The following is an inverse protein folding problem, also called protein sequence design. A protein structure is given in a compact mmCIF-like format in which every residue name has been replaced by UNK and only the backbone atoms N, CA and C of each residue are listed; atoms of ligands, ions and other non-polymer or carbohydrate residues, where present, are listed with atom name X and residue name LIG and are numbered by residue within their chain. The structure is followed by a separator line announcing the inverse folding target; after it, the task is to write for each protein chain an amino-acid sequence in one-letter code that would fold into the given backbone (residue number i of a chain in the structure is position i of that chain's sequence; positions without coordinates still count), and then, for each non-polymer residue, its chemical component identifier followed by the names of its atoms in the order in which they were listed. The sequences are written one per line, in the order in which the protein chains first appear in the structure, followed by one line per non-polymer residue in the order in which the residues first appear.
data_IF_798936955124
#
_entry.id   IF_798936955124
#
_cell.length_a   1.000
_cell.length_b   1.000
_cell.length_c   1.000
_cell.angle_alpha   90.00
_cell.angle_beta   90.00
_cell.angle_gamma   90.00
#
_symmetry.space_group_name_H-M   'P 1'
#
loop_
_entity.id
_entity.type
_entity.pdbx_description
1 polymer ?
#
# COMPACT_ATOMS: atom_id res chain seq x y z
N UNK A 1 22.75 -26.55 17.85
CA UNK A 1 23.16 -25.37 17.80
C UNK A 1 22.12 -24.56 17.82
N UNK A 2 22.37 -23.15 18.47
CA UNK A 2 21.62 -22.30 18.03
C UNK A 2 21.92 -21.95 16.20
N UNK A 3 20.80 -21.53 15.76
CA UNK A 3 20.99 -21.12 14.30
C UNK A 3 21.07 -19.90 14.10
N UNK A 4 20.73 -18.96 15.11
CA UNK A 4 20.55 -17.58 15.01
C UNK A 4 22.21 -16.99 14.56
N UNK A 5 21.98 -15.75 13.80
CA UNK A 5 23.58 -15.69 13.79
C UNK A 5 24.06 -14.46 14.82
N UNK A 6 24.94 -14.34 15.06
CA UNK A 6 25.95 -13.76 16.43
C UNK A 6 25.25 -11.65 15.83
N UNK A 7 25.43 -11.80 14.27
CA UNK A 7 25.39 -10.26 14.00
C UNK A 7 24.50 -10.11 12.84
N UNK A 8 24.24 -9.26 12.53
CA UNK A 8 23.21 -8.59 11.58
C UNK A 8 23.69 -7.50 10.98
N UNK A 9 23.69 -7.85 9.37
CA UNK A 9 24.20 -6.25 8.51
C UNK A 9 23.17 -5.53 8.16
N UNK A 10 22.56 -4.41 7.79
CA UNK A 10 21.54 -3.49 7.07
C UNK A 10 22.08 -2.87 6.18
N UNK A 11 21.96 -3.10 4.84
CA UNK A 11 22.78 -1.98 3.73
C UNK A 11 21.57 -1.86 2.99
N UNK A 12 21.50 -0.42 2.90
CA UNK A 12 22.38 0.65 3.58
C UNK A 12 21.62 1.59 4.28
N UNK A 13 22.26 2.85 4.97
CA UNK A 13 21.18 3.71 5.89
C UNK A 13 20.78 4.45 4.57
N UNK A 14 21.79 5.22 3.46
CA UNK A 14 21.72 6.41 2.94
C UNK A 14 22.16 6.30 1.17
N UNK A 15 22.24 5.18 0.60
CA UNK A 15 22.93 5.01 -0.69
C UNK A 15 21.83 4.91 -1.76
N UNK A 16 21.37 6.05 -1.91
CA UNK A 16 20.01 6.57 -3.17
C UNK A 16 20.95 6.03 -4.45
N UNK A 17 21.92 6.02 -4.75
CA UNK A 17 22.39 5.60 -6.40
C UNK A 17 22.06 3.96 -6.69
N UNK A 18 22.41 3.26 -5.63
CA UNK A 18 21.84 1.73 -5.39
C UNK A 18 20.26 1.73 -5.18
N UNK A 19 19.15 2.45 -4.57
CA UNK A 19 18.39 2.50 -4.46
C UNK A 19 17.86 1.47 -3.24
N UNK A 20 18.96 1.07 -2.43
CA UNK A 20 18.91 0.40 -1.25
C UNK A 20 18.57 1.47 0.43
N UNK A 21 18.68 2.43 0.19
CA UNK A 21 18.61 3.34 1.42
C UNK A 21 17.51 2.79 2.54
N UNK A 22 17.80 2.97 3.83
CA UNK A 22 16.51 2.97 4.47
C UNK A 22 16.05 4.59 5.23
N UNK A 23 16.99 5.19 4.99
CA UNK A 23 17.44 6.74 6.02
C UNK A 23 16.86 8.01 5.15
N UNK A 24 17.22 8.96 5.39
CA UNK A 24 17.68 10.03 4.15
C UNK A 24 18.28 10.05 3.13
N UNK A 25 18.28 10.19 1.95
CA UNK A 25 19.01 10.89 1.18
C UNK A 25 19.34 12.29 1.41
N UNK A 26 20.42 12.94 1.75
CA UNK A 26 21.24 14.17 1.52
C UNK A 26 21.64 14.73 -0.25
N UNK A 27 20.98 15.85 -0.43
CA UNK A 27 21.68 16.27 -2.11
C UNK A 27 23.22 16.20 -2.37
N UNK A 28 23.92 16.66 -0.31
CA UNK A 28 25.23 16.81 -0.91
C UNK A 28 26.13 15.23 -0.81
N UNK A 29 25.62 14.33 -0.61
CA UNK A 29 25.45 13.05 -0.90
C UNK A 29 25.99 12.39 -2.24
N UNK A 30 25.43 13.07 -3.22
CA UNK A 30 25.57 12.67 -4.53
C UNK A 30 24.74 13.68 -5.85
N UNK A 31 25.20 14.60 -6.16
CA UNK A 31 24.51 16.12 -6.85
C UNK A 31 24.08 15.38 -7.80
N UNK A 32 24.80 14.61 -8.72
CA UNK A 32 24.33 14.21 -10.18
C UNK A 32 22.50 14.30 -10.35
N UNK A 33 22.18 14.96 -11.78
CA UNK A 33 21.27 14.49 -12.33
C UNK A 33 20.36 13.74 -12.58
N UNK A 34 21.15 12.81 -12.51
CA UNK A 34 20.99 10.77 -12.99
C UNK A 34 20.46 11.00 -11.59
N UNK A 35 21.19 10.41 -10.69
CA UNK A 35 20.74 9.95 -9.46
C UNK A 35 19.10 10.71 -8.95
N UNK A 36 19.24 11.98 -9.13
CA UNK A 36 18.21 12.57 -8.49
C UNK A 36 16.80 12.53 -9.23
N UNK A 37 16.89 11.50 -10.31
CA UNK A 37 15.67 11.03 -11.21
C UNK A 37 14.61 10.29 -10.52
N UNK A 38 15.65 8.93 -9.63
CA UNK A 38 14.29 7.89 -9.25
C UNK A 38 15.25 8.52 -7.78
N UNK A 39 16.11 8.74 -7.23
CA UNK A 39 16.27 8.35 -5.57
C UNK A 39 16.36 10.29 -5.12
N UNK A 40 14.98 10.20 -4.60
CA UNK A 40 15.19 11.73 -4.01
C UNK A 40 13.39 11.68 -2.94
N UNK A 41 13.15 12.80 -2.37
CA UNK A 41 11.66 13.06 -1.80
C UNK A 41 10.93 12.56 -2.38
N UNK A 42 10.91 12.27 -3.22
CA UNK A 42 9.17 11.46 -3.80
C UNK A 42 9.76 10.15 -4.25
N UNK A 43 10.32 9.01 -3.45
CA UNK A 43 11.10 8.12 -3.33
C UNK A 43 11.20 7.55 -1.88
N UNK A 44 10.76 8.40 -0.62
CA UNK A 44 11.67 7.77 0.53
C UNK A 44 11.26 6.31 1.08
N UNK A 45 12.57 6.34 1.88
CA UNK A 45 12.30 4.65 1.57
C UNK A 45 12.41 4.49 2.93
N UNK A 46 12.24 5.69 3.59
CA UNK A 46 12.07 5.49 5.32
C UNK A 46 11.36 4.69 6.37
N UNK A 47 9.87 4.97 5.17
CA UNK A 47 8.96 3.57 5.56
C UNK A 47 9.03 2.30 6.04
N UNK A 48 10.24 1.67 5.77
CA UNK A 48 10.56 0.45 6.27
C UNK A 48 10.69 0.20 7.72
N UNK A 49 11.42 1.66 8.10
CA UNK A 49 12.14 1.67 9.41
C UNK A 49 11.59 1.45 10.73
N UNK A 50 10.01 1.00 10.68
CA UNK A 50 9.35 0.55 11.45
C UNK A 50 9.35 -1.14 12.14
N UNK A 51 9.39 -1.85 10.85
CA UNK A 51 9.76 -3.28 10.49
C UNK A 51 11.16 -3.65 11.04
N UNK A 52 11.93 -2.54 11.08
CA UNK A 52 12.99 -2.72 10.97
C UNK A 52 13.88 -2.37 12.69
N UNK A 53 12.93 -1.36 13.26
CA UNK A 53 12.73 -1.36 14.50
C UNK A 53 12.30 -2.86 15.38
N UNK A 54 11.28 -3.21 14.84
CA UNK A 54 10.51 -4.90 15.34
C UNK A 54 11.98 -5.36 15.58
N UNK A 55 12.33 -5.72 14.03
CA UNK A 55 13.40 -6.78 14.07
C UNK A 55 14.48 -6.89 15.04
N UNK A 56 15.03 -5.43 15.19
CA UNK A 56 16.39 -5.00 15.85
C UNK A 56 15.84 -5.51 17.39
N UNK A 57 14.79 -4.86 18.02
CA UNK A 57 14.19 -5.17 19.17
C UNK A 57 14.40 -6.50 19.69
N UNK A 58 13.49 -7.30 18.71
CA UNK A 58 13.85 -9.34 18.53
C UNK A 58 15.25 -9.83 18.44
N UNK A 59 15.77 -9.13 17.49
CA UNK A 59 17.13 -9.34 17.23
C UNK A 59 18.01 -9.69 18.71
N UNK A 60 18.00 -8.31 18.94
CA UNK A 60 18.97 -8.32 20.53
C UNK A 60 18.56 -8.72 21.72
N UNK A 61 17.20 -9.22 21.62
CA UNK A 61 16.83 -9.69 22.67
C UNK A 61 16.59 -11.36 22.46
N UNK A 62 16.92 -11.60 21.74
CA UNK A 62 17.31 -13.21 21.24
C UNK A 62 16.12 -13.80 20.50
N UNK A 63 15.02 -12.83 20.35
CA UNK A 63 13.60 -13.33 20.36
C UNK A 63 13.49 -13.63 18.60
N UNK A 64 12.14 -14.68 18.35
CA UNK A 64 11.87 -15.30 17.13
C UNK A 64 11.26 -14.32 16.44
N UNK A 65 11.10 -14.47 14.99
CA UNK A 65 9.79 -13.26 14.08
C UNK A 65 8.63 -13.81 14.75
N UNK A 66 8.02 -14.51 15.27
CA UNK A 66 6.99 -14.43 15.76
C UNK A 66 6.75 -13.95 17.26
N UNK A 67 7.75 -13.35 17.57
CA UNK A 67 8.07 -12.65 18.96
C UNK A 67 7.84 -11.13 18.77
N UNK A 68 8.23 -10.48 17.42
CA UNK A 68 8.10 -9.69 16.97
C UNK A 68 7.10 -8.35 17.10
N UNK A 69 7.30 -7.42 18.29
CA UNK A 69 6.33 -6.65 18.65
C UNK A 69 6.58 -5.16 17.53
N UNK A 70 5.23 -4.69 16.89
CA UNK A 70 5.04 -3.28 16.82
C UNK A 70 5.95 -2.43 17.46
N UNK A 71 6.71 -1.05 17.18
CA UNK A 71 7.43 -0.11 18.15
C UNK A 71 6.20 0.47 18.73
N UNK A 72 6.91 1.02 20.26
CA UNK A 72 5.38 1.60 20.82
C UNK A 72 4.63 0.60 21.51
N UNK A 73 3.06 0.97 21.65
CA UNK A 73 1.96 0.85 21.99
C UNK A 73 0.95 0.33 20.24
N UNK A 74 1.62 0.25 19.21
CA UNK A 74 0.87 -0.07 18.05
C UNK A 74 0.33 -1.24 18.07
N UNK A 75 -0.70 -1.74 17.66
CA UNK A 75 -1.48 -2.65 17.58
C UNK A 75 -0.89 -3.13 15.76
N UNK A 76 -0.47 -2.57 15.13
CA UNK A 76 0.31 -3.38 13.63
C UNK A 76 1.77 -1.99 13.33
N UNK A 77 2.55 -2.49 12.71
CA UNK A 77 3.37 -1.67 12.42
C UNK A 77 4.00 -2.46 10.83
N UNK A 78 3.95 -1.54 9.82
CA UNK A 78 4.42 -2.50 8.36
C UNK A 78 4.91 -1.35 7.40
N UNK A 79 4.65 -2.05 5.65
CA UNK A 79 4.92 -1.42 5.09
C UNK A 79 4.55 -1.94 3.65
N UNK A 80 3.72 -1.31 2.86
CA UNK A 80 3.65 -1.63 1.15
C UNK A 80 4.99 -1.13 0.27
N UNK A 81 5.16 -1.90 -0.77
CA UNK A 81 6.58 -1.31 -1.41
C UNK A 81 6.06 -1.81 -2.58
N UNK A 82 6.40 -0.74 -3.62
CA UNK A 82 5.94 -1.83 -5.15
C UNK A 82 6.72 -0.69 -6.13
N UNK A 83 7.09 -1.35 -7.16
CA UNK A 83 7.74 -0.59 -8.53
C UNK A 83 7.09 0.55 -9.31
N UNK A 84 7.30 2.31 -9.54
CA UNK A 84 6.24 2.88 -9.93
C UNK A 84 5.55 2.89 -11.37
N UNK A 85 6.59 1.54 -12.22
CA UNK A 85 6.34 1.84 -13.69
C UNK A 85 5.94 0.23 -13.90
N UNK A 86 4.56 -0.03 -14.70
CA UNK A 86 4.99 -1.74 -15.16
C UNK A 86 6.08 -2.62 -15.65
N UNK A 87 5.94 -3.81 -15.86
CA UNK A 87 7.46 -4.45 -16.12
C UNK A 87 7.43 -4.42 -17.05
N UNK A 88 6.15 -4.19 -18.08
CA UNK A 88 6.19 -4.35 -19.86
C UNK A 88 6.58 -2.55 -20.40
N UNK A 89 6.89 -1.81 -19.18
CA UNK A 89 6.89 -0.11 -19.48
C UNK A 89 8.08 -0.09 -20.94
N UNK A 90 7.98 0.66 -21.29
CA UNK A 90 8.79 1.04 -22.49
C UNK A 90 9.15 2.36 -22.35
N UNK A 91 10.19 2.48 -21.90
CA UNK A 91 10.84 3.69 -22.10
C UNK A 91 12.00 4.82 -22.92
N UNK A 92 12.35 6.31 -23.49
CA UNK A 92 12.50 6.48 -24.40
C UNK A 92 14.16 5.66 -24.06
N UNK A 93 14.69 5.35 -25.02
CA UNK A 93 16.16 4.86 -25.15
C UNK A 93 17.33 5.55 -25.89
N UNK A 94 17.47 6.17 -25.27
CA UNK A 94 19.02 7.43 -25.74
C UNK A 94 20.31 6.43 -26.20
N UNK A 95 21.45 6.85 -26.72
CA UNK A 95 22.49 6.04 -26.44
C UNK A 95 23.60 6.66 -25.04
N UNK A 96 22.72 6.82 -24.29
CA UNK A 96 23.79 7.23 -22.91
C UNK A 96 23.15 6.16 -21.97
N UNK A 97 24.40 5.77 -21.21
CA UNK A 97 24.22 4.59 -20.13
C UNK A 97 22.95 4.53 -19.27
N UNK A 98 22.27 5.18 -18.88
CA UNK A 98 21.32 5.47 -18.02
C UNK A 98 19.63 5.32 -18.50
N UNK A 99 19.49 5.26 -19.97
CA UNK A 99 18.11 5.10 -20.36
C UNK A 99 18.14 3.78 -20.45
N UNK A 100 19.13 2.63 -20.91
CA UNK A 100 18.78 1.27 -20.73
C UNK A 100 18.36 0.86 -19.89
N UNK A 101 17.48 -0.78 -19.95
CA UNK A 101 16.93 -1.29 -18.97
C UNK A 101 18.18 -1.56 -18.22
N UNK A 102 17.89 -1.46 -17.01
CA UNK A 102 19.00 -2.00 -15.66
C UNK A 102 19.13 -3.85 -15.55
N UNK A 103 20.24 -3.75 -15.33
CA UNK A 103 20.84 -5.42 -15.17
C UNK A 103 19.88 -5.65 -14.06
N UNK A 104 19.26 -7.45 -14.88
CA UNK A 104 18.06 -7.88 -14.55
C UNK A 104 16.41 -7.84 -14.75
N UNK A 105 16.45 -6.32 -15.26
CA UNK A 105 14.91 -5.83 -15.54
C UNK A 105 14.13 -7.40 -16.17
N UNK A 106 14.91 -7.89 -16.78
CA UNK A 106 13.89 -9.65 -17.09
C UNK A 106 13.28 -9.79 -16.27
N UNK A 107 13.45 -10.11 -14.91
CA UNK A 107 12.81 -10.88 -13.86
C UNK A 107 11.86 -9.70 -13.42
N UNK A 108 11.52 -8.50 -13.55
CA UNK A 108 10.58 -7.31 -12.97
C UNK A 108 9.49 -8.21 -13.05
N UNK A 109 8.69 -7.96 -11.72
CA UNK A 109 7.03 -9.13 -11.89
C UNK A 109 6.32 -7.49 -11.15
N UNK A 110 5.32 -7.51 -11.69
CA UNK A 110 4.09 -6.28 -11.68
C UNK A 110 3.48 -6.92 -10.08
N UNK A 111 3.80 -6.57 -8.71
CA UNK A 111 3.70 -7.67 -7.59
C UNK A 111 3.62 -6.12 -6.83
N UNK A 112 2.78 -6.03 -5.63
CA UNK A 112 3.19 -4.84 -4.89
C UNK A 112 3.47 -6.27 -3.30
N UNK A 113 4.23 -5.69 -2.84
CA UNK A 113 5.19 -6.71 -1.78
C UNK A 113 4.81 -5.72 -0.21
N UNK A 114 4.72 -6.81 0.69
CA UNK A 114 4.04 -6.13 2.00
C UNK A 114 4.77 -7.02 3.24
N UNK A 115 5.18 -6.12 4.21
CA UNK A 115 5.12 -7.12 5.46
C UNK A 115 4.82 -6.03 6.96
N UNK A 116 3.79 -6.74 7.67
CA UNK A 116 3.46 -6.56 8.89
C UNK A 116 3.52 -6.90 10.09
N UNK A 117 4.41 -6.44 11.19
CA UNK A 117 4.39 -6.98 12.57
C UNK A 117 3.13 -6.69 13.24
N UNK A 118 2.76 -7.60 13.77
CA UNK A 118 1.67 -7.29 14.66
C UNK A 118 1.74 -7.82 15.91
N UNK A 119 1.28 -6.88 17.16
CA UNK A 119 1.38 -7.23 18.48
C UNK A 119 0.46 -8.75 18.66
N UNK A 120 0.57 -9.28 19.95
CA UNK A 120 -0.05 -9.77 20.11
C UNK A 120 -1.35 -9.94 20.93
N UNK A 121 -1.45 -8.72 21.44
CA UNK A 121 -2.27 -8.39 22.01
C UNK A 121 -3.58 -7.62 21.46
N UNK A 122 -2.86 -7.42 20.06
CA UNK A 122 -3.64 -6.98 18.54
C UNK A 122 -5.10 -7.65 18.57
N UNK A 123 -5.62 -8.77 18.58
CA UNK A 123 -6.56 -9.72 18.51
C UNK A 123 -6.58 -10.00 16.86
N UNK A 124 -7.44 -10.26 16.56
CA UNK A 124 -7.60 -11.16 15.06
C UNK A 124 -7.47 -9.41 14.27
N UNK A 125 -7.25 -9.67 13.53
CA UNK A 125 -6.82 -8.58 11.83
C UNK A 125 -6.57 -9.41 10.75
N UNK A 126 -7.17 -8.30 9.64
CA UNK A 126 -6.95 -9.23 8.52
C UNK A 126 -5.90 -7.72 7.80
N UNK A 127 -5.57 -7.84 6.74
CA UNK A 127 -4.83 -7.34 6.15
C UNK A 127 -5.62 -7.08 4.67
N UNK A 128 -5.72 -6.18 3.84
CA UNK A 128 -6.81 -5.88 2.57
C UNK A 128 -5.22 -4.95 1.69
N UNK A 129 -5.18 -5.56 1.01
CA UNK A 129 -3.84 -5.04 -0.70
C UNK A 129 -5.25 -4.37 -1.81
N UNK A 130 -4.53 -3.30 -2.41
CA UNK A 130 -5.41 -2.49 -3.19
C UNK A 130 -4.72 -2.45 -4.16
N UNK A 131 -5.11 -2.06 -5.71
CA UNK A 131 -4.67 -1.05 -6.99
C UNK A 131 -5.31 -1.03 -7.72
N UNK A 132 -5.53 0.71 -7.78
CA UNK A 132 -6.54 1.39 -8.44
C UNK A 132 -7.88 1.70 -7.95
N UNK A 133 -8.11 0.94 -6.36
CA UNK A 133 -9.38 1.08 -5.91
C UNK A 133 -9.53 -0.06 -5.74
N UNK A 134 -9.20 -1.44 -6.59
CA UNK A 134 -9.49 -2.42 -6.25
C UNK A 134 -9.38 -3.06 -5.22
N UNK A 135 -9.66 -4.14 -4.70
CA UNK A 135 -9.47 -4.92 -4.05
C UNK A 135 -8.45 -6.50 -4.55
N UNK A 136 -7.23 -6.57 -4.62
CA UNK A 136 -6.05 -7.73 -5.15
C UNK A 136 -5.93 -8.28 -4.43
N UNK A 137 -6.02 -8.37 -3.33
CA UNK A 137 -5.81 -10.27 -2.06
C UNK A 137 -5.98 -9.65 -0.79
N UNK A 138 -5.77 -10.58 0.07
CA UNK A 138 -6.00 -10.59 1.90
C UNK A 138 -4.77 -11.24 2.01
N UNK A 139 -5.22 -11.15 3.20
CA UNK A 139 -4.20 -12.41 4.16
C UNK A 139 -5.12 -12.22 5.99
N UNK A 140 -4.80 -13.26 6.33
CA UNK A 140 -5.48 -12.99 8.27
C UNK A 140 -3.80 -12.74 8.55
N UNK A 141 -3.67 -11.94 9.46
CA UNK A 141 -2.70 -11.74 10.49
C UNK A 141 -2.18 -12.22 11.55
N UNK A 142 -1.36 -12.75 12.08
CA UNK A 142 -1.05 -13.16 13.18
C UNK A 142 0.05 -12.87 14.29
N UNK A 143 0.14 -12.57 15.14
CA UNK A 143 1.06 -12.29 16.42
C UNK A 143 2.53 -12.24 15.64
N UNK A 144 3.46 -11.39 15.82
CA UNK A 144 4.89 -11.31 15.36
C UNK A 144 4.89 -10.69 14.01
N UNK A 145 6.37 -11.28 12.85
CA UNK A 145 5.77 -10.90 11.37
C UNK A 145 5.17 -11.57 10.73
N UNK A 146 4.61 -10.97 9.71
CA UNK A 146 3.98 -11.32 8.67
C UNK A 146 4.66 -10.51 7.25
N UNK A 147 4.64 -11.63 6.39
CA UNK A 147 4.73 -10.82 4.95
C UNK A 147 4.55 -11.65 3.51
N UNK A 148 4.48 -10.72 2.15
CA UNK A 148 3.75 -12.08 1.24
C UNK A 148 3.70 -10.83 -0.01
N UNK A 149 3.31 -10.71 -0.75
CA UNK A 149 2.77 -10.46 -2.15
C UNK A 149 1.18 -9.83 -2.57
N UNK A 150 0.75 -9.05 -3.44
CA UNK A 150 -0.10 -9.13 -3.95
C UNK A 150 0.34 -9.19 -5.13
N UNK A 151 -0.18 -10.22 -6.54
CA UNK A 151 0.49 -10.24 -7.74
C UNK A 151 -0.85 -9.56 -9.04
N UNK A 152 -1.72 -8.99 -8.78
CA UNK A 152 -2.77 -8.52 -9.68
C UNK A 152 -2.53 -6.49 -9.88
N UNK A 153 -1.13 -6.27 -9.72
CA UNK A 153 -0.88 -4.64 -9.35
C UNK A 153 -0.83 -3.92 -10.79
N UNK A 154 -1.47 -2.54 -10.99
CA UNK A 154 -1.92 -1.97 -12.40
C UNK A 154 -1.64 -0.79 -11.81
N UNK A 155 -1.51 -0.41 -13.46
CA UNK A 155 -1.87 1.54 -13.08
C UNK A 155 -2.39 2.16 -12.19
N UNK A 156 -2.04 3.14 -11.87
CA UNK A 156 -3.07 3.87 -10.40
C UNK A 156 -2.09 3.98 -9.08
N UNK A 157 -3.02 4.03 -7.92
CA UNK A 157 -2.78 4.54 -6.75
C UNK A 157 -2.44 2.72 -6.33
N UNK A 158 -1.34 2.40 -5.15
CA UNK A 158 -1.36 1.23 -4.71
C UNK A 158 -1.73 1.63 -3.14
N UNK A 159 -2.36 0.69 -2.18
CA UNK A 159 -2.64 0.86 -1.01
C UNK A 159 -2.43 -0.39 0.18
N UNK A 160 -2.48 -0.28 1.15
CA UNK A 160 -2.93 -1.60 1.93
C UNK A 160 -3.55 -0.92 3.33
N UNK A 161 -4.67 -1.94 3.82
CA UNK A 161 -4.99 -1.35 5.36
C UNK A 161 -5.28 -2.98 6.15
N UNK A 162 -4.91 -2.75 7.36
CA UNK A 162 -5.58 -3.76 8.13
C UNK A 162 -7.02 -3.07 9.25
N UNK A 163 -7.60 -4.28 9.21
CA UNK A 163 -8.69 -4.29 9.58
C UNK A 163 -8.72 -5.32 11.07
N UNK A 164 -9.69 -4.55 11.77
CA UNK A 164 -9.46 -5.26 12.81
C UNK A 164 -10.87 -6.51 12.56
N UNK A 165 -10.71 -8.24 13.50
CA UNK A 165 -11.80 -8.92 13.04
C UNK A 165 -13.30 -8.55 13.21
N UNK A 166 -14.11 -7.11 13.39
CA UNK A 166 -14.96 -6.21 13.40
C UNK A 166 -15.33 -5.42 11.91
N UNK A 167 -14.35 -5.58 11.37
CA UNK A 167 -13.71 -4.58 9.97
C UNK A 167 -13.84 -3.06 10.55
N UNK A 168 -12.91 -2.82 11.50
CA UNK A 168 -12.92 -1.19 12.02
C UNK A 168 -11.65 -1.16 11.46
N UNK A 169 -10.98 -0.14 10.72
CA UNK A 169 -9.87 0.22 9.92
C UNK A 169 -8.53 0.60 11.41
N UNK A 170 -7.82 -0.27 11.32
CA UNK A 170 -6.47 -0.11 12.36
C UNK A 170 -5.52 0.42 11.72
N UNK A 171 -5.16 0.58 10.59
CA UNK A 171 -4.08 1.16 10.14
C UNK A 171 -4.06 0.83 8.33
N UNK A 172 -3.70 2.18 7.78
CA UNK A 172 -3.36 2.16 6.21
C UNK A 172 -2.09 2.62 5.66
N UNK A 173 -1.63 1.99 4.91
CA UNK A 173 -0.65 2.41 3.98
C UNK A 173 -1.03 2.55 2.25
N UNK A 174 -1.10 4.24 2.22
CA UNK A 174 -1.58 4.42 0.52
C UNK A 174 -0.48 6.01 0.38
N UNK A 175 -0.98 6.91 -0.56
CA UNK A 175 0.19 7.90 -1.11
C UNK A 175 0.79 7.36 -2.35
N UNK A 176 1.81 8.08 -2.06
CA UNK A 176 3.38 7.88 -3.02
C UNK A 176 2.60 8.37 -4.31
N UNK A 177 3.87 7.51 -5.25
CA UNK A 177 3.39 7.80 -7.09
C UNK A 177 2.62 6.53 -7.23
N UNK A 178 1.47 6.96 -8.04
CA UNK A 178 0.87 6.00 -9.22
C UNK A 178 1.75 5.23 -9.75
N UNK A 179 1.25 4.02 -9.93
CA UNK A 179 1.92 3.36 -10.82
C UNK A 179 1.88 3.60 -12.39
N UNK A 180 2.20 3.43 -13.01
CA UNK A 180 2.01 3.78 -14.45
C UNK A 180 2.63 2.53 -15.69
N UNK A 181 2.25 2.80 -17.39
CA UNK A 181 2.56 2.28 -18.05
C UNK A 181 3.71 2.99 -19.13
N UNK A 182 4.04 4.38 -18.35
CA UNK A 182 4.79 5.57 -19.10
C UNK A 182 6.28 5.15 -18.26
N UNK A 183 6.49 6.55 -18.30
CA UNK A 183 8.05 6.55 -17.84
C UNK A 183 8.70 7.93 -17.39
N UNK A 184 7.95 8.49 -16.15
CA UNK A 184 7.29 9.75 -15.61
C UNK A 184 9.16 10.19 -15.37
N UNK A 185 9.79 9.52 -15.02
CA UNK A 185 11.29 9.78 -14.72
C UNK A 185 11.90 9.50 -16.17
N UNK A 186 11.47 9.40 -16.95
CA UNK A 186 12.29 9.32 -18.20
C UNK A 186 13.65 8.13 -18.50
N UNK A 187 13.42 7.46 -17.52
CA UNK A 187 14.00 6.36 -17.39
C UNK A 187 13.59 5.20 -16.95
N UNK A 188 13.80 3.47 -17.56
CA UNK A 188 13.06 2.62 -16.52
C UNK A 188 13.57 2.87 -14.80
N UNK A 189 12.90 3.38 -14.32
CA UNK A 189 13.05 3.40 -12.67
C UNK A 189 12.12 2.53 -11.88
N UNK A 190 13.06 1.50 -11.64
CA UNK A 190 12.16 0.71 -10.82
C UNK A 190 12.43 0.86 -9.18
N UNK A 191 13.47 2.26 -8.63
CA UNK A 191 13.19 2.19 -7.59
C UNK A 191 12.09 2.24 -6.50
N UNK A 192 11.76 1.29 -5.58
CA UNK A 192 10.10 1.15 -5.50
C UNK A 192 9.70 2.56 -4.38
N UNK A 193 8.81 2.84 -4.50
CA UNK A 193 7.86 3.39 -3.60
C UNK A 193 7.66 2.74 -2.24
N UNK A 194 8.43 3.09 -1.47
CA UNK A 194 7.38 2.54 -0.13
C UNK A 194 6.62 2.96 1.12
N UNK A 195 5.40 2.45 1.46
CA UNK A 195 4.86 3.23 2.15
C UNK A 195 4.32 2.45 3.70
N UNK A 196 4.27 3.74 4.59
CA UNK A 196 4.20 3.51 6.07
C UNK A 196 3.43 3.15 6.20
N UNK A 197 3.13 1.93 6.91
CA UNK A 197 1.42 1.65 7.62
C UNK A 197 1.10 2.89 8.31
N UNK A 198 0.06 3.17 8.53
CA UNK A 198 0.08 4.24 9.87
C UNK A 198 -1.26 4.16 10.34
N UNK A 199 -1.39 4.36 11.92
CA UNK A 199 -2.62 4.13 12.29
C UNK A 199 -3.09 5.63 12.68
N UNK A 200 -4.12 6.58 11.74
CA UNK A 200 -4.57 8.15 11.66
C UNK A 200 -6.24 7.42 11.21
N UNK A 201 -6.73 8.11 11.96
CA UNK A 201 -8.25 7.46 11.33
C UNK A 201 -8.62 8.66 10.27
N UNK A 202 -7.95 10.21 10.26
CA UNK A 202 -8.07 11.33 9.46
C UNK A 202 -7.82 10.76 8.15
N UNK A 203 -6.98 10.01 8.05
CA UNK A 203 -5.99 9.32 6.61
C UNK A 203 -7.08 8.74 5.61
N UNK A 204 -7.63 7.97 6.10
CA UNK A 204 -9.33 7.24 5.98
C UNK A 204 -8.99 5.65 5.11
N UNK A 205 -9.67 4.57 4.78
CA UNK A 205 -9.50 3.61 4.27
C UNK A 205 -9.04 3.41 2.48
N UNK A 206 -8.26 2.47 2.16
CA UNK A 206 -8.17 2.07 0.65
C UNK A 206 -9.42 2.31 -0.36
N UNK A 207 -10.58 2.01 0.01
CA UNK A 207 -11.35 1.60 -0.50
C UNK A 207 -11.85 3.39 -0.71
N UNK A 208 -11.95 4.14 -2.22
CA UNK A 208 -12.43 5.35 -2.76
C UNK A 208 -13.50 5.28 -2.13
N UNK A 209 -13.90 6.52 -1.56
CA UNK A 209 -15.45 6.91 -1.51
C UNK A 209 -15.82 7.50 -2.86
N UNK A 210 -16.31 6.95 -3.28
CA UNK A 210 -16.45 7.80 -4.17
C UNK A 210 -17.06 9.19 -4.63
N UNK A 211 -16.25 10.28 -4.74
CA UNK A 211 -16.71 11.47 -4.57
C UNK A 211 -18.22 11.76 -4.95
N UNK A 212 -19.07 11.54 -4.68
CA UNK A 212 -20.09 12.55 -5.28
C UNK A 212 -19.84 13.88 -5.82
N UNK A 213 -19.65 14.20 -6.59
CA UNK A 213 -19.20 15.52 -7.05
C UNK A 213 -20.84 16.13 -7.53
N UNK A 214 -20.87 17.18 -6.24
CA UNK A 214 -21.87 18.01 -6.24
C UNK A 214 -21.18 19.11 -6.68
N UNK A 215 -21.08 19.48 -7.66
CA UNK A 215 -20.89 20.85 -8.47
C UNK A 215 -22.01 21.54 -7.45
N UNK A 216 -22.14 22.35 -6.62
CA UNK A 216 -22.94 23.39 -6.50
C UNK A 216 -22.26 24.52 -5.93
N UNK A 217 -22.59 25.79 -6.40
CA UNK A 217 -22.09 27.11 -5.95
C UNK A 217 -22.33 27.55 -4.25
N UNK A 218 -21.34 28.34 -3.30
CA UNK A 218 -21.43 28.75 -2.12
C UNK A 218 -22.24 30.33 -2.27
N UNK A 219 -23.32 30.29 -2.21
CA UNK A 219 -23.84 31.74 -1.33
C UNK A 219 -24.59 31.14 -0.62
N UNK A 220 -24.56 31.79 0.91
CA UNK A 220 -24.68 31.85 1.89
C UNK A 220 -25.56 30.67 2.63
N UNK A 221 -25.59 30.57 4.17
CA UNK A 221 -26.46 30.81 5.23
C UNK A 221 -27.08 29.08 5.49
N UNK A 222 -26.67 28.63 6.87
CA UNK A 222 -27.99 28.63 7.55
C UNK A 222 -27.22 27.18 8.17
N UNK A 223 -27.01 26.81 9.32
CA UNK A 223 -26.73 25.70 10.16
C UNK A 223 -28.14 24.61 10.00
N UNK A 224 -27.57 23.40 9.93
CA UNK A 224 -28.59 21.84 10.58
C UNK A 224 -27.92 20.78 10.38
N UNK A 225 -27.69 20.36 11.73
CA UNK A 225 -27.08 19.07 12.13
C UNK A 225 -28.03 18.16 11.50
N UNK A 226 -27.11 16.66 10.84
CA UNK A 226 -27.94 15.41 10.83
C UNK A 226 -27.08 14.46 10.37
N UNK A 227 -26.71 13.50 11.45
CA UNK A 227 -27.13 12.40 12.01
C UNK A 227 -27.31 11.03 11.50
N UNK A 228 -26.47 10.03 11.87
CA UNK A 228 -26.53 8.92 11.39
C UNK A 228 -27.56 8.11 10.98
N UNK A 229 -28.32 7.67 9.44
CA UNK A 229 -29.24 6.62 9.38
C UNK A 229 -29.20 5.38 9.19
N UNK A 230 -30.02 4.53 9.74
CA UNK A 230 -29.78 2.63 9.50
C UNK A 230 -29.52 1.85 8.92
N UNK A 231 -29.37 0.80 8.39
CA UNK A 231 -28.97 0.26 8.01
C UNK A 231 -30.43 -1.01 7.75
N UNK A 232 -31.83 -0.57 7.75
CA UNK A 232 -32.84 -1.14 7.76
C UNK A 232 -34.19 -0.90 7.19
N UNK A 233 -33.95 -0.55 5.71
CA UNK A 233 -34.74 -0.41 4.28
C UNK A 233 -34.28 -0.94 3.48
N UNK A 234 -33.72 -2.47 3.40
CA UNK A 234 -33.70 -3.26 1.87
C UNK A 234 -34.88 -4.25 1.88
N UNK A 235 -35.70 -4.30 1.89
CA UNK A 235 -36.54 -5.99 2.31
C UNK A 235 -37.88 -5.84 2.30
N UNK A 236 -38.51 -4.72 1.59
CA UNK A 236 -39.99 -4.54 1.06
C UNK A 236 -40.24 -3.64 -0.31
N UNK A 237 -39.78 -4.34 -1.40
CA UNK A 237 -40.45 -3.80 -2.47
C UNK A 237 -40.28 -5.25 -3.74
N UNK A 238 -42.08 -5.91 -3.36
CA UNK A 238 -42.34 -6.62 -4.22
C UNK A 238 -43.57 -6.80 -4.28
N UNK A 239 -44.34 -6.65 -5.47
CA UNK A 239 -45.76 -6.56 -5.49
C UNK A 239 -46.13 -4.83 -5.98
N UNK A 240 -46.60 -4.93 -7.08
CA UNK A 240 -47.24 -4.19 -8.09
C UNK A 240 -47.10 -4.38 -9.82
N UNK A 241 -47.26 -5.45 -10.13
CA UNK A 241 -47.90 -5.25 -11.74
C UNK A 241 -48.60 -6.90 -12.12
N UNK A 242 -49.91 -6.55 -12.12
CA UNK A 242 -50.82 -7.57 -12.73
C UNK A 242 -51.28 -6.95 -13.76
N UNK A 243 -51.13 -8.32 -14.55
CA UNK A 243 -52.14 -8.63 -15.79
C UNK A 243 -53.03 -7.87 -16.19
N UNK A 244 -52.75 -7.83 -17.68
CA UNK A 244 -53.68 -8.04 -18.80
C UNK A 244 -52.86 -8.54 -20.11
N UNK A 245 -53.27 -9.61 -20.98
CA UNK A 245 -53.48 -10.37 -22.18
C UNK A 245 -53.62 -11.37 -22.42
N UNK A 246 -55.28 -11.75 -22.61
CA UNK A 246 -55.72 -12.57 -22.89
C UNK A 246 -55.69 -12.84 -24.12
N UNK A 247 -55.54 -13.92 -24.98
CA UNK A 247 -55.91 -15.24 -24.71
C UNK A 247 -56.28 -15.86 -26.07
N UNK A 248 -56.48 -17.19 -26.63
CA UNK A 248 -57.06 -18.10 -27.70
C UNK A 248 -55.94 -19.15 -27.51
N UNK A 249 -56.29 -20.33 -26.82
CA UNK A 249 -57.02 -21.53 -27.23
C UNK A 249 -56.92 -22.10 -29.03
N UNK A 250 -56.42 -23.29 -28.88
CA UNK A 250 -56.43 -24.60 -28.62
C UNK A 250 -56.38 -25.45 -29.57
N UNK A 251 -55.68 -26.70 -28.98
CA UNK A 251 -55.42 -28.46 -29.57
C UNK A 251 -54.68 -28.22 -30.31
#
# INVERSE_FOLDING_TARGET
MDDRPDFTQILTWNDGPESHYIGNIWPEQDNTTEMRRYANDDAPHKAIQPILSSFITAFKSGASSQEMAPPGNARAAGSLWFKPILANTSCPQDNDLHSGKPDGYEVAVDVSSWAVVVSDNGGNMTLHGFSDGEEIGSADLVAGLNFGNFSAMREGPQCMEVRSEHGGLVAVAKGGRNVTSDCPDGIYNLNPQILQLVSDDSVGGCASSKSSSSDDDDDDSGSVLAVMLDRYVFWTALLASLASVTGVVGL
#
